data_IF_767479846843
#
_entry.id   IF_767479846843
#
_cell.length_a   1.000
_cell.length_b   1.000
_cell.length_c   1.000
_cell.angle_alpha   90.00
_cell.angle_beta   90.00
_cell.angle_gamma   90.00
#
_symmetry.space_group_name_H-M   'P 1'
#
loop_
_entity.id
_entity.type
_entity.pdbx_description
1 polymer ?
#
# COMPACT_ATOMS: atom_id res chain seq x y z
N UNK A 1 29.08 62.73 -24.13
CA UNK A 1 27.61 61.97 -23.04
C UNK A 1 27.97 60.59 -22.80
N UNK A 2 28.32 60.50 -22.07
CA UNK A 2 28.82 58.60 -21.56
C UNK A 2 27.37 58.06 -21.67
N UNK A 3 28.05 57.03 -21.86
CA UNK A 3 27.24 55.30 -22.26
C UNK A 3 27.07 54.74 -20.70
N UNK A 4 26.04 55.01 -20.04
CA UNK A 4 26.10 53.55 -19.14
C UNK A 4 25.86 52.48 -19.36
N UNK A 5 26.62 51.77 -18.91
CA UNK A 5 26.03 50.12 -19.01
C UNK A 5 25.42 49.55 -17.61
N UNK A 6 24.30 49.27 -18.04
CA UNK A 6 23.48 48.55 -16.74
C UNK A 6 23.96 47.28 -16.77
N UNK A 7 24.24 46.84 -15.09
CA UNK A 7 24.64 45.70 -14.72
C UNK A 7 23.48 44.43 -14.59
N UNK A 8 23.52 43.49 -15.40
CA UNK A 8 22.81 42.57 -15.08
C UNK A 8 23.14 41.50 -13.89
N UNK A 9 22.31 41.53 -12.58
CA UNK A 9 22.62 40.56 -11.59
C UNK A 9 22.28 39.54 -12.24
N UNK A 10 22.80 38.59 -12.96
CA UNK A 10 22.22 37.08 -13.18
C UNK A 10 22.65 36.47 -11.51
N UNK A 11 21.16 36.44 -10.90
CA UNK A 11 21.00 35.36 -9.91
C UNK A 11 21.10 34.27 -10.66
N UNK A 12 22.02 33.18 -9.98
CA UNK A 12 22.03 31.70 -10.21
C UNK A 12 20.67 31.03 -9.58
N UNK A 13 20.06 29.95 -10.85
CA UNK A 13 18.70 29.16 -9.67
C UNK A 13 19.49 27.90 -9.03
N UNK A 14 18.33 28.49 -7.52
CA UNK A 14 18.84 27.77 -6.06
C UNK A 14 18.76 26.23 -7.07
N UNK A 15 20.04 24.89 -6.87
CA UNK A 15 19.85 23.55 -7.00
C UNK A 15 18.11 23.25 -6.34
N UNK A 16 17.52 22.16 -7.25
CA UNK A 16 16.51 21.21 -6.82
C UNK A 16 16.96 20.90 -5.44
N UNK A 17 15.61 21.02 -4.50
CA UNK A 17 16.00 19.72 -3.60
C UNK A 17 16.28 18.64 -4.03
N UNK A 18 17.36 17.98 -3.07
CA UNK A 18 17.90 16.95 -2.73
C UNK A 18 16.48 15.80 -2.63
N UNK A 19 16.11 15.12 -3.44
CA UNK A 19 15.41 13.80 -3.65
C UNK A 19 15.34 13.77 -1.42
N UNK A 20 14.48 13.58 -1.08
CA UNK A 20 14.41 13.07 0.51
C UNK A 20 14.46 11.93 0.58
N UNK A 21 15.13 10.70 1.13
CA UNK A 21 14.90 9.73 1.71
C UNK A 21 13.66 9.13 1.98
N UNK A 22 13.15 8.63 1.10
CA UNK A 22 11.60 7.74 1.57
C UNK A 22 11.70 7.36 2.71
N UNK A 23 10.97 8.10 3.92
CA UNK A 23 10.48 7.86 5.22
C UNK A 23 10.26 5.59 5.33
N UNK A 24 9.43 5.34 4.13
CA UNK A 24 9.00 3.87 4.28
C UNK A 24 10.01 3.31 3.94
N UNK A 25 10.25 2.05 5.37
CA UNK A 25 11.15 0.95 5.16
C UNK A 25 10.67 -0.47 3.75
N UNK A 26 9.22 -0.47 3.96
CA UNK A 26 8.53 -1.09 3.21
C UNK A 26 7.17 -0.81 3.33
N UNK A 27 6.91 -1.17 1.71
CA UNK A 27 5.11 -0.81 0.76
C UNK A 27 4.92 -1.68 0.03
N UNK A 28 3.59 -2.00 0.47
CA UNK A 28 2.98 -2.93 -0.31
C UNK A 28 2.23 -2.01 -1.54
N UNK A 29 2.66 -2.09 -2.33
CA UNK A 29 1.90 -1.36 -3.84
C UNK A 29 1.78 -2.67 -4.92
N UNK A 30 0.59 -2.55 -5.31
CA UNK A 30 -0.11 -3.27 -6.29
C UNK A 30 -0.27 -2.07 -7.92
N UNK A 31 0.40 -2.76 -8.59
CA UNK A 31 -0.05 -2.21 -10.04
C UNK A 31 -0.19 -3.08 -11.06
N UNK A 32 -1.74 -2.56 -12.17
CA UNK A 32 -1.77 -3.47 -12.89
C UNK A 32 -0.71 -3.30 -13.80
N UNK A 33 0.36 -4.12 -13.99
CA UNK A 33 1.56 -3.70 -14.51
C UNK A 33 1.92 -4.35 -16.03
N UNK A 34 0.71 -5.17 -16.50
CA UNK A 34 0.96 -5.49 -18.04
C UNK A 34 0.17 -4.43 -18.81
N UNK A 35 0.14 -3.99 -19.88
CA UNK A 35 -0.14 -3.02 -20.38
C UNK A 35 -1.87 -3.35 -20.97
N UNK A 36 -2.40 -4.44 -20.30
CA UNK A 36 -3.74 -4.69 -20.95
C UNK A 36 -4.24 -4.18 -22.53
N UNK A 37 -5.69 -3.48 -22.07
CA UNK A 37 -5.70 -2.59 -22.70
C UNK A 37 -5.12 -0.88 -23.56
N UNK A 38 -4.63 -0.66 -22.44
CA UNK A 38 -4.02 1.13 -22.18
C UNK A 38 -3.12 1.13 -21.68
N UNK A 39 -2.02 1.02 -22.08
CA UNK A 39 -0.56 1.85 -21.76
C UNK A 39 -0.15 2.31 -20.80
N UNK A 40 -1.28 3.59 -20.75
CA UNK A 40 -1.51 3.89 -19.30
C UNK A 40 -1.21 3.54 -17.89
N UNK A 41 -1.85 2.09 -17.84
CA UNK A 41 -1.42 1.44 -16.69
C UNK A 41 -0.21 0.95 -16.59
N UNK A 42 0.49 0.54 -17.61
CA UNK A 42 1.93 0.14 -17.61
C UNK A 42 2.87 1.38 -17.54
N UNK A 43 3.03 2.23 -18.05
CA UNK A 43 3.32 3.80 -17.31
C UNK A 43 3.53 4.55 -16.34
N UNK A 44 2.00 3.80 -15.35
CA UNK A 44 1.70 4.13 -14.46
C UNK A 44 2.68 3.91 -13.17
N UNK A 45 2.71 2.37 -13.74
CA UNK A 45 3.37 1.39 -12.81
C UNK A 45 4.69 1.53 -12.50
N UNK A 46 5.73 1.58 -14.32
CA UNK A 46 7.10 2.36 -14.34
C UNK A 46 7.07 3.88 -13.60
N UNK A 47 6.61 4.24 -13.56
CA UNK A 47 6.83 5.74 -12.73
C UNK A 47 6.61 5.88 -11.28
N UNK A 48 5.84 4.56 -10.86
CA UNK A 48 5.75 4.38 -8.81
C UNK A 48 7.24 3.63 -9.33
N UNK A 49 7.33 3.04 -10.21
CA UNK A 49 8.88 1.97 -9.44
C UNK A 49 9.81 2.98 -9.62
N UNK A 50 9.83 3.81 -10.74
CA UNK A 50 11.13 4.99 -10.08
C UNK A 50 11.01 5.90 -9.36
N UNK A 51 9.57 6.17 -8.64
CA UNK A 51 9.47 7.18 -7.58
C UNK A 51 10.12 5.72 -6.16
N UNK A 52 9.94 5.02 -6.56
CA UNK A 52 9.74 4.41 -5.46
C UNK A 52 11.76 3.53 -5.19
N UNK A 53 12.65 3.75 -6.35
CA UNK A 53 13.75 3.24 -6.28
C UNK A 53 13.75 2.09 -6.77
N UNK A 54 12.59 1.37 -7.24
CA UNK A 54 13.15 0.26 -7.74
C UNK A 54 13.73 0.28 -8.98
N UNK A 55 14.82 -0.68 -9.22
CA UNK A 55 15.17 -0.83 -10.58
C UNK A 55 14.53 -1.24 -11.46
N UNK A 56 14.51 -0.89 -12.87
CA UNK A 56 14.12 -1.16 -14.13
C UNK A 56 13.49 -2.49 -14.54
N UNK A 57 14.50 -3.65 -13.75
CA UNK A 57 14.39 -4.95 -14.28
C UNK A 57 13.38 -5.54 -13.47
N UNK A 58 12.50 -4.87 -12.53
CA UNK A 58 11.47 -5.50 -12.14
C UNK A 58 10.79 -5.75 -13.28
N UNK A 59 10.18 -7.31 -14.01
CA UNK A 59 9.17 -7.69 -14.56
C UNK A 59 8.14 -7.01 -13.54
N UNK A 60 7.40 -6.77 -13.03
CA UNK A 60 6.19 -6.11 -12.31
C UNK A 60 5.40 -6.77 -13.24
N UNK A 61 4.93 -8.03 -13.59
CA UNK A 61 4.50 -8.53 -14.86
C UNK A 61 4.00 -10.14 -13.95
N UNK A 62 2.32 -9.55 -13.48
CA UNK A 62 1.11 -10.22 -13.25
C UNK A 62 0.21 -9.29 -13.42
N UNK A 63 -0.52 -9.34 -14.07
CA UNK A 63 -2.15 -9.14 -14.24
C UNK A 63 -2.70 -10.27 -14.01
N UNK A 64 -4.03 -10.04 -13.60
CA UNK A 64 -5.11 -11.13 -13.31
C UNK A 64 -5.35 -11.57 -11.95
N UNK A 65 -5.51 -13.21 -11.86
CA UNK A 65 -6.12 -13.69 -10.78
C UNK A 65 -4.80 -13.84 -9.61
N UNK A 66 -3.56 -13.95 -10.01
CA UNK A 66 -2.49 -14.35 -9.16
C UNK A 66 -2.70 -12.97 -8.31
N UNK A 67 -2.27 -11.94 -9.24
CA UNK A 67 -1.85 -10.43 -8.60
C UNK A 67 -3.06 -10.10 -7.47
N UNK A 68 -4.54 -10.44 -7.93
CA UNK A 68 -5.43 -10.35 -7.02
C UNK A 68 -5.57 -11.12 -5.96
N UNK A 69 -5.23 -12.26 -5.72
CA UNK A 69 -4.76 -13.12 -4.23
C UNK A 69 -3.55 -12.63 -3.83
N UNK A 70 -2.48 -12.57 -4.34
CA UNK A 70 -1.41 -11.80 -3.73
C UNK A 70 -2.09 -10.05 -3.06
N UNK A 71 -2.74 -9.68 -3.78
CA UNK A 71 -3.12 -8.28 -3.11
C UNK A 71 -4.32 -8.63 -1.55
N UNK A 72 -4.90 -9.34 -2.20
CA UNK A 72 -5.85 -10.35 -0.89
C UNK A 72 -5.44 -10.64 0.27
N UNK A 73 -4.38 -11.49 0.22
CA UNK A 73 -3.68 -12.25 1.08
C UNK A 73 -2.54 -11.10 1.94
N UNK A 74 -2.61 -9.86 1.31
CA UNK A 74 -1.39 -9.23 1.88
C UNK A 74 -2.64 -7.79 2.96
N UNK A 75 -3.71 -7.93 2.50
CA UNK A 75 -4.93 -7.21 2.98
C UNK A 75 -5.15 -8.20 4.23
N UNK A 76 -5.57 -9.25 4.19
CA UNK A 76 -5.91 -10.47 5.30
C UNK A 76 -4.72 -9.90 6.50
N UNK A 77 -3.56 -10.23 6.05
CA UNK A 77 -2.25 -9.86 6.95
C UNK A 77 -2.37 -8.70 7.98
N UNK A 78 -2.75 -7.58 7.10
CA UNK A 78 -2.81 -6.61 7.88
C UNK A 78 -3.94 -6.57 8.65
N UNK A 79 -5.18 -6.79 8.24
CA UNK A 79 -6.26 -7.03 9.27
C UNK A 79 -5.76 -7.99 10.70
N UNK A 80 -5.20 -9.10 10.51
CA UNK A 80 -4.63 -10.02 11.64
C UNK A 80 -3.64 -9.19 12.07
N UNK A 81 -3.12 -8.29 12.10
CA UNK A 81 -2.18 -6.86 12.63
C UNK A 81 -0.66 -7.57 12.51
N UNK A 82 -0.63 -9.04 11.69
CA UNK A 82 0.86 -9.45 11.32
C UNK A 82 1.68 -8.43 10.62
N UNK A 83 0.94 -7.52 10.23
CA UNK A 83 1.64 -6.01 9.81
C UNK A 83 1.37 -4.75 9.46
N UNK A 84 1.98 -3.62 9.71
CA UNK A 84 1.32 -2.47 9.99
C UNK A 84 1.71 -1.31 8.57
N UNK A 85 2.12 -2.27 7.19
CA UNK A 85 2.57 -1.43 6.22
C UNK A 85 1.22 -1.02 5.46
N UNK A 86 1.30 -0.02 4.98
CA UNK A 86 -0.09 0.57 3.89
C UNK A 86 0.00 -0.41 2.89
N UNK A 87 -0.82 -0.59 2.11
CA UNK A 87 -1.65 -1.15 1.12
C UNK A 87 -2.09 -0.40 0.14
N UNK A 88 -0.88 -0.25 -1.24
CA UNK A 88 -1.32 0.69 -2.15
C UNK A 88 -2.20 0.54 -3.34
N UNK A 89 -3.15 0.70 -3.95
CA UNK A 89 -3.40 0.24 -5.11
C UNK A 89 -3.28 1.56 -6.23
N UNK A 90 -2.66 1.64 -7.41
CA UNK A 90 -2.52 2.55 -8.25
C UNK A 90 -3.50 2.38 -9.23
N UNK A 91 -4.83 3.30 -8.66
CA UNK A 91 -6.21 2.67 -9.32
C UNK A 91 -6.30 3.88 -10.54
N UNK A 92 -5.42 3.84 -11.88
CA UNK A 92 -5.50 4.31 -12.55
C UNK A 92 -6.95 3.87 -13.52
N UNK A 93 -7.39 5.16 -14.26
CA UNK A 93 -8.77 5.38 -15.20
C UNK A 93 -9.92 4.51 -14.29
N UNK A 94 -9.51 4.82 -12.93
CA UNK A 94 -10.68 3.80 -12.21
C UNK A 94 -10.73 2.23 -12.37
N UNK A 95 -10.06 1.80 -13.06
CA UNK A 95 -9.65 -0.17 -13.09
C UNK A 95 -9.36 -0.52 -12.12
N UNK A 96 -9.70 -0.57 -10.78
CA UNK A 96 -10.23 -0.75 -9.38
C UNK A 96 -11.66 -0.65 -8.86
N UNK A 97 -11.83 0.57 -9.42
CA UNK A 97 -13.26 0.75 -9.08
C UNK A 97 -14.54 -0.13 -8.28
N UNK A 98 -14.10 -0.95 -9.52
CA UNK A 98 -15.37 -2.18 -8.84
C UNK A 98 -14.79 -3.24 -7.76
N UNK A 99 -13.38 -3.03 -7.76
CA UNK A 99 -13.07 -3.71 -6.51
C UNK A 99 -13.24 -2.81 -5.37
N UNK A 100 -12.52 -1.82 -5.05
CA UNK A 100 -13.25 -0.55 -4.02
C UNK A 100 -14.17 -0.75 -3.94
N UNK A 101 -15.64 -0.68 -4.90
CA UNK A 101 -17.22 -0.70 -4.49
C UNK A 101 -17.61 -2.27 -3.99
N UNK A 102 -17.13 -3.17 -4.36
CA UNK A 102 -17.01 -4.72 -3.75
C UNK A 102 -17.31 -4.29 -2.45
N UNK A 103 -15.28 -4.12 -1.77
CA UNK A 103 -14.90 -3.55 -0.18
C UNK A 103 -15.87 -2.83 0.22
N UNK A 104 -16.22 -1.64 -0.14
CA UNK A 104 -17.45 -0.53 0.27
C UNK A 104 -18.52 -1.66 0.70
N UNK A 105 -18.94 -2.03 -0.33
CA UNK A 105 -20.23 -3.52 -0.40
C UNK A 105 -19.91 -4.07 0.84
N UNK A 106 -18.85 -4.70 1.41
CA UNK A 106 -18.91 -5.77 1.89
C UNK A 106 -18.70 -5.21 4.03
N UNK A 107 -18.21 -3.64 3.89
CA UNK A 107 -18.17 -2.97 5.12
C UNK A 107 -19.90 -2.95 5.25
N UNK A 108 -20.69 -2.02 4.26
CA UNK A 108 -21.90 -2.07 4.43
C UNK A 108 -22.79 -3.17 5.09
N UNK A 109 -22.23 -4.08 4.19
CA UNK A 109 -23.08 -5.49 4.70
C UNK A 109 -22.67 -6.56 6.04
N UNK A 110 -21.45 -5.20 6.89
CA UNK A 110 -20.88 -5.39 7.85
C UNK A 110 -20.15 -7.22 7.58
N UNK A 111 -19.97 -7.92 6.98
CA UNK A 111 -18.23 -8.63 6.44
C UNK A 111 -17.11 -8.23 6.30
N UNK A 112 -16.76 -6.94 6.94
CA UNK A 112 -15.96 -6.18 6.79
C UNK A 112 -15.58 -5.17 7.54
N UNK A 113 -14.72 -4.72 8.76
CA UNK A 113 -15.23 -4.03 9.73
C UNK A 113 -14.71 -2.92 9.22
N UNK A 114 -15.52 -1.44 9.63
CA UNK A 114 -14.84 -0.01 9.00
C UNK A 114 -13.65 0.06 8.92
N UNK A 115 -12.69 -0.21 10.20
CA UNK A 115 -11.63 0.19 10.12
C UNK A 115 -10.27 -0.34 9.19
N UNK A 116 -11.10 -2.17 9.11
CA UNK A 116 -9.68 -2.58 7.99
C UNK A 116 -10.65 -1.96 6.83
N UNK A 117 -11.45 -1.59 6.67
CA UNK A 117 -11.64 -0.84 5.27
C UNK A 117 -10.34 0.38 4.81
N UNK A 118 -10.16 0.93 6.05
CA UNK A 118 -8.73 2.11 5.96
C UNK A 118 -7.28 1.53 5.00
N UNK A 119 -7.25 0.11 5.61
CA UNK A 119 -6.05 -0.79 5.08
C UNK A 119 -5.47 -0.23 3.80
N UNK A 120 -6.44 -0.32 2.71
CA UNK A 120 -6.51 0.02 1.43
C UNK A 120 -6.07 1.15 1.27
N UNK A 121 -5.08 1.84 0.22
CA UNK A 121 -5.00 3.10 0.10
C UNK A 121 -5.00 3.24 -1.32
N UNK A 122 -6.02 3.86 -1.76
CA UNK A 122 -6.15 3.91 -3.24
C UNK A 122 -6.07 5.90 -3.85
N UNK A 123 -5.31 5.76 -4.89
CA UNK A 123 -4.91 7.03 -5.59
C UNK A 123 -4.90 6.50 -7.38
N UNK A 124 -5.41 7.95 -7.69
CA UNK A 124 -5.25 7.66 -9.57
C UNK A 124 -3.99 7.71 -9.94
N UNK A 125 -2.55 8.22 -9.37
CA UNK A 125 -1.06 9.10 -9.77
C UNK A 125 -0.26 8.37 -9.06
N UNK A 126 0.76 8.00 -9.39
CA UNK A 126 2.00 7.32 -8.20
C UNK A 126 2.13 8.35 -7.57
N UNK A 127 2.33 9.80 -7.35
CA UNK A 127 2.31 10.68 -7.00
C UNK A 127 1.66 11.17 -5.46
N UNK A 128 0.03 10.79 -6.25
CA UNK A 128 -0.90 10.97 -4.93
C UNK A 128 -0.79 9.91 -4.08
N UNK A 129 -0.37 8.36 -4.64
CA UNK A 129 -0.66 7.42 -3.60
C UNK A 129 0.93 7.59 -3.18
N UNK A 130 1.43 7.92 -3.13
CA UNK A 130 3.06 8.08 -2.63
C UNK A 130 2.57 8.53 -1.65
N UNK A 131 1.76 10.19 -1.56
CA UNK A 131 1.71 10.90 -0.68
C UNK A 131 0.45 10.63 0.70
N UNK A 132 -0.50 9.66 0.32
CA UNK A 132 -1.34 9.11 1.14
C UNK A 132 -0.66 7.99 1.68
N UNK A 133 0.18 7.20 1.10
CA UNK A 133 0.90 6.06 1.68
C UNK A 133 1.78 6.85 2.68
N UNK A 134 2.38 7.84 2.27
CA UNK A 134 2.83 8.84 3.32
C UNK A 134 2.31 9.01 5.00
N UNK A 135 0.92 9.25 4.62
CA UNK A 135 0.27 10.10 5.68
C UNK A 135 -0.53 8.67 6.15
N UNK A 136 -0.03 7.79 6.07
CA UNK A 136 -0.81 6.55 6.82
C UNK A 136 -0.77 6.07 8.28
N UNK A 137 -1.49 5.93 8.61
CA UNK A 137 -1.46 5.51 10.02
C UNK A 137 -2.40 4.13 10.40
N UNK A 138 -1.74 2.77 10.80
CA UNK A 138 -2.73 2.14 10.98
C UNK A 138 -3.64 2.02 12.18
N UNK A 139 -4.98 1.31 11.82
CA UNK A 139 -6.15 1.25 12.80
C UNK A 139 -5.85 0.26 13.42
N UNK A 140 -5.70 -0.39 14.71
CA UNK A 140 -5.31 -1.20 15.11
C UNK A 140 -6.74 -1.26 15.98
N UNK A 141 -8.02 -2.42 15.97
CA UNK A 141 -9.21 -2.64 16.87
C UNK A 141 -8.50 -3.34 17.94
N UNK A 142 -9.00 -3.08 18.80
CA UNK A 142 -8.80 -4.12 20.08
C UNK A 142 -9.39 -5.59 20.24
N UNK A 143 -10.25 -5.42 18.99
CA UNK A 143 -11.25 -6.48 19.17
C UNK A 143 -10.79 -7.43 17.44
N UNK A 144 -9.95 -7.40 16.98
CA UNK A 144 -9.26 -8.23 15.76
C UNK A 144 -8.97 -9.03 16.36
N UNK A 145 -8.64 -10.93 16.14
CA UNK A 145 -7.76 -11.62 16.22
C UNK A 145 -6.42 -11.15 16.62
N UNK A 146 -5.92 -11.11 17.59
CA UNK A 146 -4.80 -11.02 17.97
C UNK A 146 -4.44 -12.43 18.28
N UNK A 147 -3.90 -12.99 16.97
CA UNK A 147 -3.51 -14.45 16.99
C UNK A 147 -2.32 -14.39 17.60
N UNK A 148 -2.30 -14.94 19.18
CA UNK A 148 -1.59 -15.65 20.13
C UNK A 148 -1.80 -16.53 18.87
N UNK A 149 -0.49 -16.95 18.85
CA UNK A 149 -0.14 -18.53 19.50
C UNK A 149 0.49 -19.30 20.11
N UNK A 150 -0.50 -19.17 20.96
CA UNK A 150 -0.42 -20.11 22.77
C UNK A 150 -1.11 -21.54 22.11
N UNK A 151 -0.30 -22.57 21.80
CA UNK A 151 -0.15 -23.91 21.68
C UNK A 151 -0.32 -24.22 23.27
N UNK A 152 -1.91 -24.17 23.58
CA UNK A 152 -2.03 -24.64 24.35
C UNK A 152 -2.18 -26.45 24.39
N UNK A 153 -0.92 -26.57 24.93
CA UNK A 153 -0.90 -28.55 25.20
C UNK A 153 -2.68 -29.15 25.60
N UNK A 154 -2.96 -30.00 25.13
CA UNK A 154 -3.89 -30.43 25.64
C UNK A 154 -3.60 -30.76 26.90
N UNK A 155 -4.33 -30.50 28.06
CA UNK A 155 -4.47 -31.04 29.24
C UNK A 155 -5.00 -31.62 29.63
N UNK A 156 -4.77 -32.95 29.46
CA UNK A 156 -5.67 -34.10 29.80
C UNK A 156 -5.30 -34.06 31.41
N UNK A 157 -6.04 -33.97 32.20
CA UNK A 157 -5.73 -34.13 33.83
C UNK A 157 -6.09 -35.20 33.49
N UNK A 158 -5.68 -36.65 34.46
CA UNK A 158 -6.23 -37.59 34.31
C UNK A 158 -6.96 -37.45 36.12
N UNK A 159 -8.37 -37.74 35.57
CA UNK A 159 -9.15 -37.63 37.32
C UNK A 159 -8.71 -38.88 38.19
N UNK A 160 -8.12 -38.41 38.82
CA UNK A 160 -7.86 -39.06 40.33
C UNK A 160 -8.67 -38.91 40.71
N UNK A 161 -9.89 -40.21 40.65
CA UNK A 161 -10.39 -40.64 42.12
C UNK A 161 -10.93 -42.04 42.10
N UNK A 162 -10.37 -42.55 42.38
CA UNK A 162 -11.25 -43.97 43.54
C UNK A 162 -10.33 -44.04 44.66
N UNK A 163 -10.88 -43.70 45.96
CA UNK A 163 -10.41 -44.49 47.06
C UNK A 163 -11.28 -45.27 47.82
N UNK A 164 -10.80 -46.28 47.45
CA UNK A 164 -10.80 -47.49 48.81
C UNK A 164 -10.71 -48.93 48.92
#
# INVERSE_FOLDING_TARGET
MEKQEEGALYSTPSPPPSPSSSRFKRVCVFCGSSPGKKATYQLAAIQLGHLLGYPQDTDAQRGGYGTLEELLEVITWAQLGIHDKPVGLLNVDGYYNSLLSFVDKAVDEGFIMPTARHIVVSAPTPQELLSKLEDYVPIHDGSGLKLSWEMEQIGLTPKSDISR
#
